data_IF_805770192381
#
_entry.id   IF_805770192381
#
_cell.length_a   1.000
_cell.length_b   1.000
_cell.length_c   1.000
_cell.angle_alpha   90.00
_cell.angle_beta   90.00
_cell.angle_gamma   90.00
#
_symmetry.space_group_name_H-M   'P 1'
#
loop_
_entity.id
_entity.type
_entity.pdbx_description
1 polymer ?
#
# COMPACT_ATOMS: atom_id res chain seq x y z
N UNK A 1 52.04 26.39 -26.43
CA UNK A 1 52.80 27.62 -26.36
C UNK A 1 51.65 28.83 -26.00
N UNK A 2 51.35 29.34 -24.70
CA UNK A 2 50.23 30.15 -24.37
C UNK A 2 50.71 30.94 -23.01
N UNK A 3 50.25 32.01 -22.73
CA UNK A 3 50.67 32.99 -21.66
C UNK A 3 50.87 32.62 -20.46
N UNK A 4 51.83 33.30 -19.79
CA UNK A 4 52.04 33.03 -18.12
C UNK A 4 51.14 33.23 -17.59
N UNK A 5 50.60 32.92 -16.02
CA UNK A 5 51.31 31.16 -15.81
C UNK A 5 50.68 29.91 -16.04
N UNK A 6 51.42 29.10 -16.82
CA UNK A 6 51.45 27.81 -17.66
C UNK A 6 50.55 27.15 -17.13
N UNK A 7 51.26 26.77 -15.79
CA UNK A 7 51.08 25.66 -14.70
C UNK A 7 49.61 25.83 -14.16
N UNK A 8 49.47 26.95 -13.70
CA UNK A 8 48.45 27.64 -13.05
C UNK A 8 47.50 27.35 -13.49
N UNK A 9 46.88 27.69 -15.28
CA UNK A 9 46.08 27.00 -15.63
C UNK A 9 45.52 26.61 -16.24
N UNK A 10 47.02 24.80 -16.71
CA UNK A 10 46.66 24.00 -16.76
C UNK A 10 45.73 23.22 -15.43
N UNK A 11 46.06 24.01 -14.34
CA UNK A 11 45.43 23.14 -13.15
C UNK A 11 44.09 23.63 -13.29
N UNK A 12 43.70 25.26 -13.51
CA UNK A 12 42.48 25.67 -13.38
C UNK A 12 41.47 25.03 -14.27
N UNK A 13 42.14 24.67 -16.01
CA UNK A 13 41.64 24.17 -16.92
C UNK A 13 41.06 22.13 -16.67
N UNK A 14 42.24 21.94 -16.06
CA UNK A 14 41.79 20.49 -15.93
C UNK A 14 41.00 20.10 -14.22
N UNK A 15 40.71 21.19 -13.62
CA UNK A 15 39.60 21.08 -12.38
C UNK A 15 38.68 21.81 -13.35
N UNK A 16 38.76 22.77 -13.98
CA UNK A 16 37.00 22.91 -14.79
C UNK A 16 36.33 21.67 -15.39
N UNK A 17 37.80 21.34 -16.06
CA UNK A 17 36.89 19.75 -17.17
C UNK A 17 36.41 18.84 -16.20
N UNK A 18 37.11 18.46 -14.26
CA UNK A 18 36.63 17.35 -14.21
C UNK A 18 35.33 17.90 -13.20
N UNK A 19 35.09 19.00 -12.51
CA UNK A 19 33.57 19.56 -12.01
C UNK A 19 32.42 19.54 -12.94
N UNK A 20 32.90 19.47 -14.14
CA UNK A 20 31.50 19.81 -15.45
C UNK A 20 31.47 18.25 -16.08
N UNK A 21 32.59 17.49 -16.02
CA UNK A 21 32.24 15.91 -16.75
C UNK A 21 31.85 15.75 -15.56
N UNK A 22 31.50 15.41 -14.28
CA UNK A 22 31.25 14.97 -12.84
C UNK A 22 29.62 15.42 -13.08
N UNK A 23 29.17 14.47 -13.33
CA UNK A 23 27.93 14.06 -13.17
C UNK A 23 26.86 14.77 -11.80
N UNK A 24 26.79 15.75 -11.58
CA UNK A 24 26.79 15.98 -10.20
C UNK A 24 25.34 16.40 -9.80
N UNK A 25 24.66 16.42 -10.24
CA UNK A 25 23.05 16.59 -10.15
C UNK A 25 22.56 14.75 -10.75
N UNK A 26 23.56 14.42 -10.87
CA UNK A 26 22.81 12.38 -10.82
C UNK A 26 23.32 12.15 -8.88
N UNK A 27 24.08 12.89 -8.83
CA UNK A 27 24.71 12.45 -6.81
C UNK A 27 23.89 12.80 -5.79
N UNK A 28 22.85 13.65 -6.35
CA UNK A 28 21.57 14.13 -5.36
C UNK A 28 20.20 13.63 -6.60
N UNK A 29 20.01 13.14 -7.49
CA UNK A 29 19.07 12.29 -8.18
C UNK A 29 18.45 11.05 -6.86
N UNK A 30 19.25 10.48 -6.51
CA UNK A 30 19.26 9.55 -5.23
C UNK A 30 18.34 10.08 -3.98
N UNK A 31 19.17 10.83 -3.31
CA UNK A 31 19.10 11.25 -1.81
C UNK A 31 17.50 11.97 -1.95
N UNK A 32 17.49 13.03 -2.62
CA UNK A 32 16.10 14.52 -2.93
C UNK A 32 14.74 13.08 -3.77
N UNK A 33 15.21 12.26 -4.28
CA UNK A 33 14.19 11.36 -4.73
C UNK A 33 13.43 10.47 -4.01
N UNK A 34 14.28 10.27 -2.64
CA UNK A 34 13.66 9.45 -1.31
C UNK A 34 12.80 10.29 -0.53
N UNK A 35 13.55 11.69 -0.22
CA UNK A 35 12.83 12.79 0.56
C UNK A 35 11.58 13.00 0.22
N UNK A 36 12.07 13.40 -1.23
CA UNK A 36 10.22 13.48 -1.61
C UNK A 36 9.34 12.36 -1.47
N UNK A 37 9.85 11.12 -1.70
CA UNK A 37 8.79 9.91 -1.07
C UNK A 37 8.42 9.68 -0.07
N UNK A 38 9.95 9.55 0.67
CA UNK A 38 8.76 10.21 2.49
C UNK A 38 7.57 11.17 2.56
N UNK A 39 8.56 12.08 2.24
CA UNK A 39 7.26 13.81 2.07
C UNK A 39 5.57 13.26 1.44
N UNK A 40 5.92 12.54 0.33
CA UNK A 40 4.78 11.98 -0.18
C UNK A 40 4.15 11.20 0.54
N UNK A 41 5.12 10.05 1.08
CA UNK A 41 4.39 9.30 1.95
C UNK A 41 3.41 9.76 3.29
N UNK A 42 4.28 10.49 3.81
CA UNK A 42 3.82 11.27 5.02
C UNK A 42 2.29 11.68 4.79
N UNK A 43 2.89 12.74 3.77
CA UNK A 43 1.04 13.55 3.19
C UNK A 43 0.19 12.42 3.18
N UNK A 44 0.00 11.19 2.76
CA UNK A 44 -0.72 10.12 2.36
C UNK A 44 -0.94 9.09 3.26
N UNK A 45 -0.40 9.66 4.58
CA UNK A 45 -0.75 8.87 5.83
C UNK A 45 0.03 7.84 6.06
N UNK A 46 1.27 7.58 5.29
CA UNK A 46 2.15 6.45 4.78
C UNK A 46 3.48 7.10 5.59
N UNK A 47 4.17 6.41 6.98
CA UNK A 47 5.05 6.89 7.50
C UNK A 47 6.25 5.70 7.11
N UNK A 48 7.59 5.98 6.69
CA UNK A 48 7.88 5.38 6.13
C UNK A 48 9.32 5.26 7.01
N UNK A 49 10.30 4.15 7.43
CA UNK A 49 10.84 4.22 8.62
C UNK A 49 12.72 4.02 7.81
N UNK A 50 12.54 3.51 6.45
CA UNK A 50 13.91 3.44 5.53
C UNK A 50 13.79 3.80 4.25
N UNK A 51 14.29 4.57 3.33
CA UNK A 51 14.49 4.77 2.11
C UNK A 51 14.37 2.89 1.18
N UNK A 52 15.57 2.27 1.88
CA UNK A 52 15.15 0.70 0.91
C UNK A 52 13.77 0.45 0.80
N UNK A 53 13.18 0.46 1.76
CA UNK A 53 11.68 -0.23 1.47
C UNK A 53 10.77 0.49 0.08
N UNK A 54 11.23 1.88 0.29
CA UNK A 54 10.47 2.88 -0.61
C UNK A 54 11.32 2.72 -2.20
N UNK A 55 12.08 2.21 -2.32
CA UNK A 55 13.11 1.15 -3.40
C UNK A 55 12.62 -0.05 -3.87
N UNK A 56 12.38 -0.81 -2.98
CA UNK A 56 11.80 -1.70 -3.22
C UNK A 56 10.66 -1.82 -3.66
N UNK A 57 9.55 -1.25 -3.31
CA UNK A 57 8.31 -1.07 -3.27
C UNK A 57 7.96 -0.76 -4.78
N UNK A 58 9.07 -0.13 -5.09
CA UNK A 58 9.49 0.09 -7.18
C UNK A 58 9.45 -1.45 -7.53
N UNK A 59 9.78 -2.57 -7.53
CA UNK A 59 10.58 -3.89 -7.95
C UNK A 59 8.75 -4.94 -7.74
N UNK A 60 7.91 -4.50 -6.27
CA UNK A 60 6.79 -5.14 -6.25
C UNK A 60 6.29 -6.20 -7.38
N UNK A 61 6.32 -7.21 -7.43
CA UNK A 61 5.36 -8.28 -8.18
C UNK A 61 4.41 -9.14 -7.35
N UNK A 62 4.01 -9.05 -6.18
CA UNK A 62 3.73 -9.58 -4.86
C UNK A 62 3.28 -9.11 -3.88
N UNK A 63 1.82 -8.90 -2.97
CA UNK A 63 1.51 -8.36 -2.43
C UNK A 63 0.50 -9.48 -1.49
N UNK A 64 1.32 -10.23 -0.38
CA UNK A 64 0.67 -10.64 0.58
C UNK A 64 0.19 -10.32 1.49
N UNK A 65 -1.64 -9.78 1.53
CA UNK A 65 -2.37 -9.57 2.60
C UNK A 65 -3.03 -10.80 3.70
N UNK A 66 -2.42 -10.38 4.91
CA UNK A 66 -3.68 -10.89 5.95
C UNK A 66 -4.95 -10.38 5.43
N UNK A 67 -5.74 -11.28 5.63
CA UNK A 67 -7.46 -11.29 5.85
C UNK A 67 -7.95 -10.10 6.69
N UNK A 68 -7.94 -10.55 7.89
CA UNK A 68 -8.76 -10.17 9.28
C UNK A 68 -7.47 -8.50 9.51
N UNK A 69 -8.61 -7.47 9.40
CA UNK A 69 -7.90 -5.74 10.28
C UNK A 69 -7.15 -5.44 8.35
N UNK A 70 -7.07 -5.96 7.51
CA UNK A 70 -6.58 -5.82 6.45
C UNK A 70 -7.95 -5.74 5.30
N UNK A 71 -7.95 -6.85 4.44
CA UNK A 71 -8.56 -6.80 3.64
C UNK A 71 -10.04 -6.38 4.43
N UNK A 72 -10.65 -7.29 5.04
CA UNK A 72 -11.99 -7.02 5.81
C UNK A 72 -11.71 -6.05 7.26
N UNK A 73 -12.80 -5.07 7.77
CA UNK A 73 -12.52 -4.80 9.03
C UNK A 73 -12.38 -5.45 10.13
N UNK A 74 -12.49 -6.88 10.16
CA UNK A 74 -11.38 -7.76 11.39
C UNK A 74 -12.99 -8.16 12.69
N UNK A 75 -14.29 -7.71 12.46
CA UNK A 75 -15.29 -7.90 13.41
C UNK A 75 -16.16 -8.75 12.38
N UNK A 76 -16.64 -9.66 12.98
CA UNK A 76 -17.88 -10.15 12.47
C UNK A 76 -19.10 -9.56 12.00
N UNK A 77 -20.07 -9.42 11.47
CA UNK A 77 -21.26 -8.43 11.46
C UNK A 77 -22.40 -9.15 10.81
N UNK A 78 -23.47 -9.03 12.10
CA UNK A 78 -24.47 -9.46 11.54
C UNK A 78 -25.15 -8.80 9.91
N UNK A 79 -25.33 -9.43 9.03
CA UNK A 79 -25.54 -9.23 7.64
C UNK A 79 -27.32 -9.97 7.23
N UNK A 80 -27.76 -10.80 7.83
CA UNK A 80 -29.40 -11.07 7.64
C UNK A 80 -29.64 -11.86 9.39
N UNK A 81 -30.95 -12.11 9.37
CA UNK A 81 -31.75 -12.94 9.79
C UNK A 81 -32.17 -14.07 9.39
N UNK A 82 -32.11 -15.06 9.35
CA UNK A 82 -33.15 -16.02 8.64
C UNK A 82 -33.52 -17.42 9.45
N UNK A 83 -34.71 -16.78 9.24
CA UNK A 83 -35.44 -17.47 10.22
C UNK A 83 -35.80 -19.38 9.42
N UNK A 84 -36.11 -20.16 10.81
CA UNK A 84 -36.48 -21.43 10.70
C UNK A 84 -37.73 -21.60 11.07
N UNK A 85 -38.25 -23.14 11.01
CA UNK A 85 -39.20 -24.02 12.02
C UNK A 85 -40.71 -23.14 11.00
N UNK A 86 -40.78 -22.35 10.44
CA UNK A 86 -41.94 -21.49 10.27
C UNK A 86 -42.19 -20.42 10.89
N UNK A 87 -40.92 -20.03 11.68
CA UNK A 87 -41.10 -18.48 12.18
C UNK A 87 -40.79 -17.32 11.30
N UNK A 88 -41.38 -16.19 12.00
CA UNK A 88 -41.27 -15.02 11.06
C UNK A 88 -39.60 -14.52 11.44
N UNK A 89 -39.06 -13.95 9.87
CA UNK A 89 -38.05 -12.69 10.18
C UNK A 89 -37.99 -11.62 10.92
N UNK A 90 -39.01 -11.17 11.22
CA UNK A 90 -39.16 -10.22 12.94
C UNK A 90 -39.30 -11.29 14.13
N UNK A 91 -39.98 -11.98 14.36
CA UNK A 91 -39.60 -13.18 15.80
C UNK A 91 -38.48 -13.22 15.85
N UNK A 92 -37.79 -13.74 14.87
CA UNK A 92 -36.35 -14.04 15.18
C UNK A 92 -34.97 -13.04 15.68
N UNK A 93 -35.70 -11.90 14.53
CA UNK A 93 -34.92 -10.49 15.26
C UNK A 93 -35.00 -9.75 16.43
N UNK A 94 -36.52 -9.75 17.08
CA UNK A 94 -36.41 -9.97 18.18
C UNK A 94 -35.82 -10.48 19.39
N UNK A 95 -35.90 -11.92 19.10
CA UNK A 95 -35.32 -12.80 20.28
C UNK A 95 -33.36 -12.08 19.66
N UNK A 96 -33.11 -12.56 18.79
CA UNK A 96 -31.86 -11.77 18.57
C UNK A 96 -31.14 -10.96 19.12
N UNK A 97 -31.97 -9.70 18.81
CA UNK A 97 -32.18 -8.50 19.74
C UNK A 97 -31.85 -8.43 20.88
N UNK A 98 -32.69 -9.27 21.52
CA UNK A 98 -32.84 -9.36 22.83
C UNK A 98 -31.53 -10.22 24.01
N UNK A 99 -31.48 -11.40 23.18
CA UNK A 99 -30.15 -11.78 23.19
C UNK A 99 -29.34 -11.51 23.27
N UNK A 100 -28.44 -10.26 22.46
CA UNK A 100 -27.55 -9.32 22.35
C UNK A 100 -27.57 -8.19 22.75
N UNK A 101 -28.48 -7.80 23.59
CA UNK A 101 -28.75 -5.97 24.31
C UNK A 101 -27.65 -6.02 25.23
N UNK A 102 -27.27 -6.75 26.08
CA UNK A 102 -26.06 -6.92 27.08
C UNK A 102 -24.76 -7.05 26.47
N UNK A 103 -24.81 -8.09 25.16
CA UNK A 103 -23.40 -8.47 24.47
C UNK A 103 -22.10 -7.29 23.68
N UNK A 104 -21.70 -7.07 24.86
CA UNK A 104 -20.23 -5.78 24.16
C UNK A 104 -19.43 -6.16 23.22
N UNK A 105 -19.87 -7.54 22.35
CA UNK A 105 -18.73 -8.05 21.50
C UNK A 105 -19.04 -7.00 20.39
N UNK A 106 -18.48 -6.87 19.29
CA UNK A 106 -18.16 -6.29 18.50
C UNK A 106 -19.82 -7.08 17.49
N UNK A 107 -19.22 -8.00 17.56
CA UNK A 107 -21.11 -9.48 17.01
C UNK A 107 -22.23 -9.08 18.00
N UNK A 108 -22.29 -9.15 18.87
CA UNK A 108 -23.28 -8.44 19.70
C UNK A 108 -24.33 -7.39 19.62
N UNK A 109 -23.14 -6.20 19.48
CA UNK A 109 -23.47 -4.88 18.76
C UNK A 109 -24.11 -4.74 17.72
N UNK A 110 -23.72 -5.62 16.46
CA UNK A 110 -23.63 -5.51 15.38
C UNK A 110 -25.20 -6.36 14.72
N UNK A 111 -25.49 -7.14 15.67
CA UNK A 111 -26.77 -8.15 15.84
C UNK A 111 -28.04 -6.92 15.92
N UNK A 112 -27.50 -5.93 17.25
CA UNK A 112 -28.59 -5.11 17.85
C UNK A 112 -28.44 -3.66 16.46
N UNK A 113 -28.00 -3.64 15.89
CA UNK A 113 -27.86 -2.85 15.21
C UNK A 113 -28.43 -3.17 13.70
N UNK A 114 -28.18 -4.03 13.42
CA UNK A 114 -28.96 -5.27 12.09
C UNK A 114 -30.84 -4.71 12.73
N UNK A 115 -30.89 -5.13 14.00
CA UNK A 115 -32.09 -5.34 14.47
C UNK A 115 -33.11 -3.65 14.37
N UNK A 116 -32.42 -2.49 14.29
CA UNK A 116 -32.22 -1.45 14.89
C UNK A 116 -32.77 -0.81 13.20
N UNK A 117 -31.77 -1.18 12.24
CA UNK A 117 -31.98 -0.55 11.03
C UNK A 117 -32.66 -1.05 10.16
N UNK A 118 -32.83 -2.57 9.66
CA UNK A 118 -33.82 -2.98 8.85
C UNK A 118 -34.57 -3.48 9.70
N UNK A 119 -35.40 -3.13 11.14
CA UNK A 119 -36.97 -4.08 11.50
C UNK A 119 -37.35 -2.39 12.24
N UNK A 120 -36.27 -1.62 12.52
CA UNK A 120 -36.99 -0.48 13.56
C UNK A 120 -36.94 -1.27 15.02
N UNK A 121 -36.29 -2.25 15.16
CA UNK A 121 -36.53 -2.63 16.68
C UNK A 121 -35.47 -1.77 17.64
N UNK A 122 -35.86 -1.80 18.63
CA UNK A 122 -35.08 -0.86 20.00
C UNK A 122 -35.88 -1.57 20.98
N UNK A 123 -34.84 -1.73 22.11
CA UNK A 123 -35.20 -2.22 23.26
C UNK A 123 -33.96 -1.54 24.39
N UNK A 124 -34.48 -1.21 25.58
CA UNK A 124 -33.43 -1.63 26.56
C UNK A 124 -33.23 -2.75 27.36
N UNK A 125 -32.33 -2.95 27.95
CA UNK A 125 -32.40 -4.09 29.13
C UNK A 125 -33.25 -4.21 29.89
N UNK A 126 -34.29 -4.60 30.58
CA UNK A 126 -34.48 -4.27 31.89
C UNK A 126 -33.93 -4.24 33.08
N UNK A 127 -34.09 -3.25 34.11
CA UNK A 127 -33.20 -3.72 34.91
C UNK A 127 -33.58 -4.82 36.48
N UNK A 128 -32.46 -5.24 35.84
CA UNK A 128 -32.68 -6.98 36.77
C UNK A 128 -33.16 -8.40 35.99
N UNK A 129 -32.49 -7.99 34.84
CA UNK A 129 -31.92 -9.01 33.78
C UNK A 129 -30.74 -9.69 33.98
N UNK A 130 -31.04 -10.65 34.55
CA UNK A 130 -29.89 -12.53 34.51
C UNK A 130 -29.25 -12.47 33.00
N UNK A 131 -27.82 -11.66 32.58
CA UNK A 131 -26.82 -11.83 31.53
C UNK A 131 -25.79 -12.84 32.16
N UNK A 132 -26.08 -13.82 30.57
CA UNK A 132 -25.37 -14.45 30.24
C UNK A 132 -24.24 -14.35 28.88
N UNK A 133 -23.05 -14.26 30.01
CA UNK A 133 -21.90 -13.91 29.34
C UNK A 133 -21.23 -14.85 28.40
N UNK A 134 -20.86 -14.33 27.02
CA UNK A 134 -20.29 -15.28 26.43
C UNK A 134 -18.66 -16.04 26.83
N UNK A 135 -18.99 -17.46 26.63
CA UNK A 135 -17.88 -18.08 27.18
C UNK A 135 -17.73 -19.29 25.91
N UNK A 136 -15.70 -19.18 25.63
CA UNK A 136 -15.25 -19.65 24.82
C UNK A 136 -15.65 -21.29 24.92
N UNK A 137 -16.13 -21.49 26.46
CA UNK A 137 -16.03 -22.95 26.32
C UNK A 137 -18.19 -23.64 25.91
N UNK A 138 -18.62 -22.67 26.58
CA UNK A 138 -20.39 -22.79 26.27
C UNK A 138 -20.53 -22.20 24.80
N UNK A 139 -19.82 -21.40 24.43
CA UNK A 139 -19.98 -21.15 22.70
C UNK A 139 -21.33 -20.53 22.75
N UNK A 140 -22.19 -19.63 24.05
CA UNK A 140 -23.24 -19.39 23.84
C UNK A 140 -23.23 -18.14 24.48
N UNK A 141 -24.03 -16.81 24.52
CA UNK A 141 -24.34 -15.95 25.31
C UNK A 141 -25.51 -15.59 25.27
N UNK A 142 -26.95 -14.84 25.84
CA UNK A 142 -28.08 -14.38 26.24
C UNK A 142 -28.14 -13.74 27.16
N UNK A 143 -29.43 -13.94 27.40
CA UNK A 143 -30.35 -12.62 28.96
C UNK A 143 -31.24 -13.24 28.96
N UNK A 144 -31.29 -13.30 30.60
CA UNK A 144 -32.45 -14.45 30.81
C UNK A 144 -33.82 -12.98 31.49
N UNK A 145 -35.08 -13.15 31.10
CA UNK A 145 -36.22 -11.84 31.17
C UNK A 145 -37.14 -12.56 32.02
N UNK A 146 -37.14 -12.83 33.28
CA UNK A 146 -38.17 -12.97 33.72
C UNK A 146 -38.34 -14.77 33.88
N UNK A 147 -39.23 -14.92 33.42
CA UNK A 147 -39.68 -16.30 32.94
C UNK A 147 -38.93 -17.32 32.11
N UNK A 148 -38.28 -15.94 30.76
CA UNK A 148 -38.22 -16.37 29.67
C UNK A 148 -36.66 -16.43 29.40
N UNK A 149 -36.26 -17.52 28.38
CA UNK A 149 -34.67 -17.42 28.53
C UNK A 149 -34.18 -17.33 26.75
N UNK A 150 -33.31 -16.16 26.48
CA UNK A 150 -32.69 -15.95 25.12
C UNK A 150 -31.47 -16.24 24.94
N UNK A 151 -31.07 -17.06 23.99
CA UNK A 151 -29.92 -17.73 23.70
C UNK A 151 -29.53 -17.54 22.43
N UNK A 152 -28.56 -17.17 22.02
CA UNK A 152 -27.49 -16.76 20.70
C UNK A 152 -26.18 -18.13 20.69
N UNK A 153 -25.56 -18.42 20.03
CA UNK A 153 -25.01 -19.35 19.83
C UNK A 153 -24.53 -20.77 18.76
N UNK A 154 -23.37 -20.94 18.62
CA UNK A 154 -23.03 -21.82 17.72
C UNK A 154 -23.76 -22.90 17.91
N UNK A 155 -24.30 -23.49 16.56
CA UNK A 155 -25.67 -24.44 15.89
C UNK A 155 -25.52 -25.92 17.11
N UNK A 156 -24.58 -26.39 17.23
CA UNK A 156 -24.16 -27.19 18.06
C UNK A 156 -24.48 -26.57 19.58
N UNK A 157 -23.80 -25.91 20.09
CA UNK A 157 -24.36 -25.36 21.24
C UNK A 157 -25.45 -25.25 21.92
N UNK A 158 -26.44 -24.60 21.26
CA UNK A 158 -27.97 -24.46 21.25
C UNK A 158 -28.31 -25.44 20.95
N UNK A 159 -28.00 -26.33 20.08
CA UNK A 159 -29.09 -27.78 20.24
C UNK A 159 -28.81 -28.28 21.47
N UNK A 160 -27.50 -28.46 21.62
CA UNK A 160 -27.50 -28.66 23.86
C UNK A 160 -28.25 -28.30 24.72
N UNK A 161 -27.92 -26.92 24.36
CA UNK A 161 -29.15 -25.98 25.79
C UNK A 161 -30.44 -26.45 25.16
N UNK A 162 -31.16 -26.41 23.93
CA UNK A 162 -32.49 -26.76 24.11
C UNK A 162 -32.85 -28.15 24.32
N UNK A 163 -32.13 -29.14 24.31
CA UNK A 163 -32.46 -30.74 24.40
C UNK A 163 -32.29 -30.79 26.18
N UNK A 164 -31.30 -30.01 26.79
CA UNK A 164 -31.51 -29.86 28.14
C UNK A 164 -32.73 -29.24 29.14
N UNK A 165 -33.05 -28.31 28.49
CA UNK A 165 -34.55 -27.50 28.89
C UNK A 165 -35.72 -28.80 28.37
N UNK A 166 -35.46 -30.01 28.04
CA UNK A 166 -36.47 -31.06 27.93
C UNK A 166 -37.21 -31.08 26.23
N UNK A 167 -36.94 -30.31 25.59
CA UNK A 167 -37.78 -29.94 24.26
C UNK A 167 -36.51 -30.89 22.73
N UNK A 168 -36.68 -31.46 22.39
CA UNK A 168 -36.43 -32.47 21.11
C UNK A 168 -36.51 -32.34 19.52
N UNK A 169 -37.20 -31.56 19.43
CA UNK A 169 -37.79 -30.79 18.42
C UNK A 169 -36.94 -29.42 17.96
N UNK A 170 -36.07 -30.18 16.88
CA UNK A 170 -35.21 -29.10 16.60
C UNK A 170 -35.93 -29.13 14.94
N UNK A 171 -35.76 -27.95 14.48
CA UNK A 171 -36.62 -27.67 12.74
C UNK A 171 -35.36 -28.64 11.86
N UNK A 172 -36.53 -28.68 11.14
CA UNK A 172 -35.66 -29.79 9.82
C UNK A 172 -35.15 -29.08 8.62
N UNK A 173 -35.42 -28.25 8.83
CA UNK A 173 -34.71 -26.45 7.86
C UNK A 173 -33.25 -26.27 8.41
N UNK A 174 -32.97 -26.39 9.75
CA UNK A 174 -32.18 -25.93 10.63
C UNK A 174 -30.84 -26.00 9.58
N UNK A 175 -30.90 -27.42 9.91
CA UNK A 175 -29.37 -27.60 9.01
C UNK A 175 -28.80 -27.24 7.73
N UNK A 176 -29.76 -27.13 6.79
CA UNK A 176 -29.81 -26.83 5.81
C UNK A 176 -29.44 -25.57 5.37
N UNK A 177 -30.18 -24.29 6.66
CA UNK A 177 -29.59 -23.22 6.51
C UNK A 177 -28.17 -22.40 7.52
N UNK A 178 -28.08 -24.12 8.61
CA UNK A 178 -26.51 -23.67 8.55
C UNK A 178 -25.29 -23.91 7.70
N UNK A 179 -25.66 -25.18 7.08
CA UNK A 179 -24.44 -25.66 6.18
C UNK A 179 -24.53 -24.33 4.70
N UNK A 180 -25.51 -23.43 4.62
CA UNK A 180 -25.80 -22.60 3.55
C UNK A 180 -25.08 -21.48 3.89
N UNK A 181 -25.12 -20.92 5.25
CA UNK A 181 -24.19 -19.69 5.39
C UNK A 181 -22.96 -20.32 5.80
N UNK A 182 -22.36 -21.27 6.39
CA UNK A 182 -21.21 -21.77 6.66
C UNK A 182 -20.60 -22.27 5.42
N UNK A 183 -21.19 -22.60 3.87
CA UNK A 183 -20.54 -22.70 2.76
C UNK A 183 -20.72 -20.91 2.12
N UNK A 184 -20.79 -20.25 2.05
CA UNK A 184 -20.88 -18.94 2.06
C UNK A 184 -19.79 -18.09 2.77
N UNK A 185 -19.22 -18.92 3.53
CA UNK A 185 -17.74 -18.30 4.25
C UNK A 185 -18.79 -17.14 5.29
N UNK A 186 -19.74 -17.50 5.88
CA UNK A 186 -20.43 -16.77 6.97
C UNK A 186 -20.50 -17.67 8.08
N UNK A 187 -20.16 -16.90 9.58
CA UNK A 187 -20.29 -17.86 10.93
C UNK A 187 -22.01 -17.60 10.51
N UNK A 188 -22.37 -18.73 10.97
CA UNK A 188 -23.89 -18.92 11.24
C UNK A 188 -23.93 -18.84 12.83
N UNK A 189 -24.85 -18.32 13.55
CA UNK A 189 -25.60 -17.62 15.32
C UNK A 189 -26.70 -18.25 15.54
N UNK A 190 -27.16 -19.51 15.81
CA UNK A 190 -28.33 -19.80 15.87
C UNK A 190 -29.09 -19.33 16.98
N UNK A 191 -30.24 -18.86 17.39
CA UNK A 191 -30.98 -18.01 18.38
C UNK A 191 -32.10 -18.97 18.57
N UNK A 192 -32.03 -19.13 19.90
CA UNK A 192 -33.38 -19.71 20.80
C UNK A 192 -34.03 -19.10 21.63
N UNK A 193 -35.45 -19.15 21.67
CA UNK A 193 -36.27 -18.46 22.78
C UNK A 193 -36.53 -19.76 23.42
N UNK A 194 -35.57 -19.49 25.27
CA UNK A 194 -36.43 -21.08 26.15
C UNK A 194 -35.90 -22.37 25.01
N UNK A 195 -36.59 -23.14 24.71
CA UNK A 195 -36.18 -24.32 24.12
C UNK A 195 -36.09 -24.21 22.75
N UNK A 196 -37.09 -23.19 21.99
CA UNK A 196 -37.75 -23.00 21.39
C UNK A 196 -36.52 -22.73 19.70
N UNK A 197 -36.10 -23.01 18.91
CA UNK A 197 -35.10 -22.37 17.68
C UNK A 197 -35.41 -21.56 16.68
N UNK A 198 -35.39 -20.32 16.88
CA UNK A 198 -36.23 -19.45 16.10
C UNK A 198 -35.71 -19.32 14.40
N UNK A 199 -34.12 -19.41 14.74
CA UNK A 199 -34.03 -19.36 13.00
C UNK A 199 -31.91 -18.52 13.57
N UNK A 200 -31.45 -18.36 12.19
CA UNK A 200 -30.00 -18.38 12.50
C UNK A 200 -29.44 -16.77 11.87
N UNK A 201 -28.73 -16.21 12.89
CA UNK A 201 -28.01 -15.00 12.52
C UNK A 201 -26.64 -15.06 11.59
N UNK A 202 -26.51 -14.31 10.55
CA UNK A 202 -25.46 -14.54 9.31
C UNK A 202 -24.59 -13.24 9.80
N UNK A 203 -23.54 -13.90 10.40
CA UNK A 203 -22.31 -13.14 10.42
C UNK A 203 -21.30 -13.03 9.61
N UNK A 204 -21.07 -12.13 9.40
CA UNK A 204 -20.03 -12.26 8.05
C UNK A 204 -19.12 -11.39 7.95
N UNK A 205 -17.53 -11.53 8.15
CA UNK A 205 -16.45 -10.36 7.90
C UNK A 205 -16.57 -9.81 6.95
N UNK A 206 -16.97 -8.42 7.12
CA UNK A 206 -17.18 -7.41 6.15
C UNK A 206 -15.88 -6.20 5.01
N UNK A 207 -15.50 -7.04 4.29
CA UNK A 207 -14.52 -6.34 2.98
C UNK A 207 -14.73 -5.20 3.31
N UNK A 208 -13.87 -4.28 3.01
CA UNK A 208 -13.31 -3.14 3.31
C UNK A 208 -13.95 -2.12 1.76
N UNK A 209 -14.56 -1.08 2.21
CA UNK A 209 -15.16 -0.40 0.88
C UNK A 209 -13.89 0.12 -0.39
N UNK A 210 -14.47 -0.54 -1.67
CA UNK A 210 -13.46 0.16 -2.22
C UNK A 210 -11.79 -0.73 -2.69
N UNK A 211 -11.80 -1.48 -1.96
CA UNK A 211 -10.70 -2.72 -2.27
C UNK A 211 -10.36 -3.90 -3.42
N UNK A 212 -11.34 -3.42 -3.73
CA UNK A 212 -11.58 -4.46 -5.29
C UNK A 212 -11.36 -4.17 -6.07
N UNK A 213 -11.44 -2.45 -6.41
CA UNK A 213 -11.12 -1.28 -7.35
C UNK A 213 -9.36 -1.07 -7.26
N UNK A 214 -9.23 -1.39 -5.94
CA UNK A 214 -7.65 -1.25 -5.74
C UNK A 214 -6.63 -2.73 -6.24
N UNK A 215 -7.10 -3.76 -6.21
CA UNK A 215 -6.68 -4.58 -6.24
C UNK A 215 -6.39 -5.04 -7.81
N UNK A 216 -7.89 -4.69 -8.58
CA UNK A 216 -7.77 -4.23 -9.97
C UNK A 216 -7.01 -3.45 -10.45
N UNK A 217 -6.36 -1.94 -9.94
CA UNK A 217 -5.42 -1.43 -9.82
C UNK A 217 -4.11 -1.90 -9.87
N UNK A 218 -4.10 -2.80 -8.87
CA UNK A 218 -2.69 -3.32 -9.01
C UNK A 218 -2.25 -4.62 -9.78
N UNK A 219 -2.91 -5.65 -10.13
CA UNK A 219 -3.53 -6.45 -11.41
C UNK A 219 -2.94 -5.39 -12.33
N UNK A 220 -3.22 -4.64 -12.91
CA UNK A 220 -2.98 -3.62 -14.04
C UNK A 220 -1.68 -3.26 -13.77
N UNK A 221 -1.06 -3.24 -12.65
CA UNK A 221 0.62 -2.62 -12.89
C UNK A 221 1.31 -4.13 -12.87
N UNK A 222 0.43 -5.09 -13.05
CA UNK A 222 1.10 -6.23 -13.11
C UNK A 222 1.65 -7.20 -11.86
N UNK A 223 1.22 -6.46 -10.24
CA UNK A 223 1.63 -6.73 -8.92
C UNK A 223 0.29 -8.17 -8.82
N UNK A 224 0.39 -9.24 -8.33
CA UNK A 224 -0.38 -10.56 -7.98
C UNK A 224 -0.23 -10.36 -6.21
N UNK A 225 -2.00 -10.11 -5.80
CA UNK A 225 -2.02 -9.99 -4.86
C UNK A 225 -2.62 -11.53 -4.27
N UNK A 226 -1.99 -12.06 -3.12
CA UNK A 226 -2.47 -13.29 -2.34
C UNK A 226 -3.16 -12.99 -1.15
N UNK A 227 -4.10 -13.38 -0.66
CA UNK A 227 -4.77 -13.56 0.93
C UNK A 227 -4.23 -14.39 1.68
N UNK A 228 -4.29 -14.48 2.49
CA UNK A 228 -3.78 -15.30 3.67
C UNK A 228 -4.69 -15.13 4.60
N UNK A 229 -5.16 -15.93 4.99
CA UNK A 229 -6.07 -16.75 6.69
C UNK A 229 -6.09 -17.70 7.07
N UNK A 230 -6.42 -17.60 8.77
CA UNK A 230 -6.62 -18.64 9.49
C UNK A 230 -7.94 -19.58 9.00
N UNK A 231 -8.70 -18.79 8.57
CA UNK A 231 -10.19 -19.26 8.73
C UNK A 231 -10.30 -20.66 7.32
N UNK A 232 -11.10 -21.55 7.44
CA UNK A 232 -11.31 -22.60 6.71
C UNK A 232 -11.55 -22.22 5.45
N UNK A 233 -10.71 -22.79 4.26
CA UNK A 233 -10.87 -22.92 2.79
C UNK A 233 -12.41 -22.25 2.01
N UNK A 234 -13.55 -22.58 2.62
CA UNK A 234 -15.02 -22.25 2.05
C UNK A 234 -14.71 -20.77 2.75
N UNK A 235 -14.52 -20.40 3.51
CA UNK A 235 -14.67 -19.05 4.02
C UNK A 235 -13.80 -18.37 3.32
N UNK A 236 -12.51 -18.47 3.15
CA UNK A 236 -11.71 -17.58 2.28
C UNK A 236 -11.73 -17.85 0.78
N UNK A 237 -12.26 -18.70 0.20
CA UNK A 237 -12.63 -18.78 -1.09
C UNK A 237 -13.87 -17.81 -1.37
N UNK A 238 -14.60 -17.82 -0.56
CA UNK A 238 -16.11 -16.92 -0.30
C UNK A 238 -15.57 -15.31 -0.35
N UNK A 239 -14.97 -14.99 0.49
CA UNK A 239 -13.86 -13.75 0.93
C UNK A 239 -12.48 -13.56 -0.22
N UNK A 240 -12.24 -13.91 -0.95
CA UNK A 240 -11.17 -13.74 -2.04
C UNK A 240 -11.96 -13.66 -3.22
N UNK A 241 -13.11 -14.18 -3.31
CA UNK A 241 -14.09 -14.42 -4.43
C UNK A 241 -14.81 -12.95 -4.51
N UNK A 242 -14.95 -12.10 -3.19
CA UNK A 242 -16.06 -11.01 -2.90
C UNK A 242 -14.73 -9.79 -3.12
N UNK A 243 -13.52 -9.59 -2.49
CA UNK A 243 -12.52 -8.95 -2.51
C UNK A 243 -11.92 -9.14 -3.90
N UNK A 244 -12.09 -10.14 -5.16
CA UNK A 244 -11.39 -10.39 -6.05
C UNK A 244 -9.73 -10.16 -6.14
N UNK A 245 -9.66 -10.84 -5.05
CA UNK A 245 -7.95 -11.31 -4.83
C UNK A 245 -7.52 -12.37 -5.78
N UNK A 246 -6.22 -12.52 -6.47
CA UNK A 246 -5.95 -13.40 -7.42
C UNK A 246 -5.54 -14.73 -6.79
N UNK A 247 -5.17 -14.64 -5.94
CA UNK A 247 -4.93 -15.83 -5.09
C UNK A 247 -5.23 -16.34 -3.19
N UNK A 248 -5.40 -17.39 -2.43
CA UNK A 248 -5.40 -17.05 -1.14
C UNK A 248 -4.42 -18.56 -1.05
N UNK A 249 -4.47 -18.28 0.65
CA UNK A 249 -3.89 -19.67 1.78
C UNK A 249 -5.03 -19.72 2.51
N UNK A 250 -5.70 -20.90 2.76
CA UNK A 250 -6.76 -20.54 3.59
C UNK A 250 -5.35 -21.81 4.80
N UNK A 251 -6.15 -21.84 6.85
CA UNK A 251 -5.78 -22.16 7.03
C UNK A 251 -4.25 -21.90 7.66
N UNK A 252 -4.02 -21.22 7.53
CA UNK A 252 -2.24 -20.79 7.22
C UNK A 252 -1.97 -20.50 8.88
N UNK A 253 -0.85 -21.38 9.23
CA UNK A 253 -0.50 -21.14 10.52
C UNK A 253 0.85 -20.02 9.89
N UNK A 254 1.39 -19.76 11.60
CA UNK A 254 2.38 -18.60 10.97
C UNK A 254 3.66 -19.30 9.92
N UNK A 255 4.26 -20.36 10.10
CA UNK A 255 5.04 -21.39 9.46
C UNK A 255 4.70 -20.78 8.03
N UNK A 256 3.60 -21.25 7.74
CA UNK A 256 2.93 -21.25 6.59
C UNK A 256 2.91 -20.16 5.95
N UNK A 257 2.67 -19.08 6.53
CA UNK A 257 2.57 -17.33 5.87
C UNK A 257 4.51 -17.25 5.90
N UNK A 258 5.52 -17.58 6.73
CA UNK A 258 6.83 -17.49 6.12
C UNK A 258 7.17 -18.29 5.06
N UNK A 259 6.45 -19.30 5.21
CA UNK A 259 7.13 -20.31 4.03
C UNK A 259 6.74 -19.97 2.32
N UNK A 260 5.33 -19.27 2.35
CA UNK A 260 4.41 -18.88 1.47
C UNK A 260 5.74 -17.30 0.77
N UNK A 261 6.23 -16.64 1.42
CA UNK A 261 7.39 -15.51 0.79
C UNK A 261 7.97 -16.37 0.20
N UNK A 262 8.73 -16.90 1.34
CA UNK A 262 10.40 -17.58 1.08
C UNK A 262 10.01 -17.93 -0.78
N UNK A 263 8.71 -18.95 -0.87
CA UNK A 263 8.67 -19.43 -2.05
C UNK A 263 8.47 -18.55 -3.19
N UNK A 264 7.96 -17.39 -2.72
CA UNK A 264 7.91 -16.12 -4.04
C UNK A 264 8.77 -15.73 -3.85
N UNK A 265 9.82 -15.28 -2.91
CA UNK A 265 11.34 -15.18 -3.03
C UNK A 265 12.23 -15.88 -3.81
N UNK A 266 12.44 -17.23 -3.49
CA UNK A 266 13.16 -18.07 -4.36
C UNK A 266 12.53 -18.51 -6.08
N UNK A 267 11.41 -18.23 -6.28
CA UNK A 267 10.83 -17.68 -7.45
C UNK A 267 11.54 -16.57 -8.10
N UNK A 268 11.93 -15.73 -7.53
CA UNK A 268 12.48 -14.25 -7.85
C UNK A 268 11.67 -13.19 -7.73
N UNK A 269 10.53 -13.37 -7.32
CA UNK A 269 9.50 -12.00 -6.96
C UNK A 269 9.92 -11.51 -5.80
N UNK A 270 9.79 -9.68 -5.65
CA UNK A 270 9.79 -9.09 -4.57
C UNK A 270 8.52 -9.75 -3.78
N UNK A 271 8.53 -9.41 -2.55
CA UNK A 271 7.04 -9.57 -2.11
C UNK A 271 7.18 -8.41 -0.85
N UNK A 272 5.70 -8.06 -1.01
CA UNK A 272 5.36 -7.17 0.30
C UNK A 272 4.30 -8.07 0.90
N UNK A 273 4.43 -7.78 1.99
CA UNK A 273 3.49 -8.43 3.16
C UNK A 273 2.70 -7.33 4.00
N UNK A 274 1.31 -7.54 4.45
CA UNK A 274 0.48 -6.93 5.05
C UNK A 274 0.37 -7.35 6.61
N UNK A 275 -0.09 -7.11 7.24
CA UNK A 275 -0.55 -7.92 8.21
C UNK A 275 -0.79 -6.42 10.04
N UNK A 276 -0.84 -6.80 10.92
CA UNK A 276 -1.69 -5.97 12.30
C UNK A 276 -1.25 -7.14 13.22
N UNK A 277 -0.93 -8.36 13.36
CA UNK A 277 -1.49 -9.42 14.21
C UNK A 277 0.37 -9.43 14.81
N UNK A 278 0.42 -9.88 16.02
CA UNK A 278 1.84 -10.06 16.78
C UNK A 278 2.33 -11.39 16.31
N UNK A 279 1.40 -12.28 15.19
CA UNK A 279 1.70 -13.58 14.78
C UNK A 279 2.34 -13.52 13.18
N UNK A 280 1.98 -11.99 12.71
CA UNK A 280 2.47 -11.64 11.48
C UNK A 280 3.97 -11.12 11.30
N UNK A 281 4.57 -10.88 12.79
CA UNK A 281 5.46 -10.02 12.86
C UNK A 281 6.88 -10.50 12.09
N UNK A 282 7.25 -12.20 12.27
CA UNK A 282 8.04 -12.79 11.85
C UNK A 282 7.64 -13.00 10.02
N UNK A 283 6.84 -12.88 9.78
CA UNK A 283 6.38 -13.29 8.14
C UNK A 283 6.78 -11.88 7.62
N UNK A 284 6.39 -10.60 8.27
CA UNK A 284 6.17 -9.26 8.33
C UNK A 284 8.10 -8.94 8.26
N UNK A 285 8.83 -9.39 8.66
CA UNK A 285 10.28 -9.18 9.20
C UNK A 285 11.02 -10.00 7.77
N UNK A 286 10.33 -11.37 7.22
CA UNK A 286 10.95 -11.61 5.98
C UNK A 286 10.50 -11.64 4.78
N UNK A 287 9.15 -10.76 4.76
CA UNK A 287 9.38 -10.13 3.75
C UNK A 287 9.69 -8.33 3.40
N UNK A 288 10.09 -8.64 1.43
CA UNK A 288 10.99 -7.70 1.05
C UNK A 288 10.61 -6.08 1.82
N UNK A 289 9.07 -5.69 1.55
CA UNK A 289 8.47 -4.43 2.07
C UNK A 289 7.68 -5.09 2.78
N UNK A 290 7.66 -4.52 4.36
CA UNK A 290 6.87 -5.11 5.55
C UNK A 290 6.05 -3.87 5.10
N UNK A 291 4.34 -4.17 5.76
CA UNK A 291 3.73 -2.92 6.01
C UNK A 291 2.55 -3.15 7.23
N UNK A 292 2.57 -2.48 8.56
CA UNK A 292 1.87 -2.72 9.20
C UNK A 292 0.93 -1.39 9.80
N UNK A 293 -0.23 -2.24 10.25
CA UNK A 293 -1.22 -0.97 10.24
C UNK A 293 -1.10 -0.36 11.39
N UNK A 294 -1.23 1.06 11.99
CA UNK A 294 -0.97 1.86 13.17
C UNK A 294 -1.52 1.42 14.37
N UNK A 295 -2.86 0.95 13.90
CA UNK A 295 -3.46 -0.14 14.89
C UNK A 295 -3.07 -1.20 15.23
N UNK A 296 -1.92 -1.86 14.42
CA UNK A 296 -1.36 -2.70 14.72
C UNK A 296 -0.56 -3.04 16.43
N UNK A 297 -0.39 -4.82 16.66
CA UNK A 297 0.51 -4.34 17.58
C UNK A 297 1.53 -4.01 17.83
N UNK A 298 2.43 -3.84 18.80
CA UNK A 298 3.89 -3.37 18.71
C UNK A 298 5.03 -4.39 17.82
N UNK A 299 4.73 -5.72 18.42
CA UNK A 299 5.60 -6.20 17.23
C UNK A 299 5.50 -6.82 16.24
N UNK A 300 4.34 -6.35 15.55
CA UNK A 300 3.98 -6.11 14.01
C UNK A 300 4.68 -4.62 13.22
N UNK A 301 4.36 -3.24 14.11
CA UNK A 301 5.18 -2.14 13.90
C UNK A 301 6.11 -2.44 13.91
N UNK A 302 7.17 -2.73 14.69
CA UNK A 302 8.82 -3.22 14.96
C UNK A 302 9.31 -3.57 13.89
N UNK A 303 8.41 -4.88 13.16
CA UNK A 303 8.79 -5.39 12.44
C UNK A 303 8.54 -5.17 11.12
N UNK A 304 7.84 -4.37 10.90
CA UNK A 304 7.33 -3.68 9.55
C UNK A 304 8.43 -2.24 8.95
N UNK A 305 8.79 -2.12 7.81
CA UNK A 305 9.72 -0.81 7.18
C UNK A 305 8.72 0.33 6.88
N UNK A 306 7.44 0.11 7.22
CA UNK A 306 6.04 1.43 6.41
C UNK A 306 5.31 0.99 7.68
N UNK A 307 4.32 2.01 7.85
CA UNK A 307 2.94 2.03 8.66
C UNK A 307 2.27 2.55 7.93
N UNK A 308 1.13 1.80 7.87
CA UNK A 308 0.12 2.73 7.14
C UNK A 308 -0.51 3.19 8.58
N UNK A 309 -0.67 4.85 8.76
CA UNK A 309 -1.39 5.93 9.65
C UNK A 309 -2.95 5.85 9.80
N UNK A 310 -3.59 5.18 8.62
CA UNK A 310 -4.95 5.68 8.38
C UNK A 310 -5.45 4.34 8.60
N UNK A 311 -4.58 2.89 8.45
CA UNK A 311 -5.18 1.51 8.77
C UNK A 311 -6.18 1.47 7.74
N UNK A 312 -5.89 1.23 6.37
CA UNK A 312 -6.67 1.35 5.12
C UNK A 312 -6.17 0.46 4.26
N UNK A 313 -6.40 -0.64 4.11
CA UNK A 313 -5.59 -1.25 2.62
C UNK A 313 -5.48 -0.70 1.45
N UNK A 314 -6.31 0.31 1.54
CA UNK A 314 -6.16 1.09 -0.21
C UNK A 314 -4.70 1.89 -0.04
N UNK A 315 -3.98 1.80 1.66
CA UNK A 315 -2.49 2.44 0.94
C UNK A 315 -1.75 1.49 0.51
N UNK A 316 -1.77 0.63 -0.13
CA UNK A 316 -0.84 -0.32 -0.27
C UNK A 316 -0.66 0.11 -1.55
N UNK A 317 -1.49 0.39 -2.66
CA UNK A 317 -1.15 1.03 -4.08
C UNK A 317 -0.58 2.75 -3.94
N UNK A 318 -1.06 3.15 -3.16
CA UNK A 318 -0.34 4.38 -2.57
C UNK A 318 1.29 4.26 -2.29
N UNK A 319 1.64 3.20 -1.74
CA UNK A 319 2.99 2.78 -0.76
C UNK A 319 3.34 2.49 -2.80
N UNK A 320 3.41 1.78 -3.73
CA UNK A 320 3.44 1.56 -4.76
C UNK A 320 3.71 2.27 -5.89
N UNK A 321 2.45 3.55 -5.96
CA UNK A 321 2.42 4.28 -6.70
C UNK A 321 3.79 5.20 -6.41
N UNK A 322 4.05 5.61 -4.88
CA UNK A 322 5.08 6.66 -4.39
C UNK A 322 6.09 5.69 -4.99
N UNK A 323 6.26 4.20 -4.70
CA UNK A 323 8.12 3.89 -5.32
C UNK A 323 8.05 4.54 -6.60
N UNK A 324 7.13 3.79 -7.68
CA UNK A 324 6.94 4.17 -8.77
C UNK A 324 7.43 5.50 -9.38
N UNK A 325 6.81 6.53 -8.38
CA UNK A 325 7.11 8.17 -8.78
C UNK A 325 8.81 8.62 -8.61
N UNK A 326 9.32 7.93 -7.70
CA UNK A 326 10.56 8.04 -7.02
C UNK A 326 11.62 7.16 -8.00
N UNK A 327 11.23 6.53 -8.69
CA UNK A 327 12.24 5.84 -9.54
C UNK A 327 11.71 6.51 -11.17
N UNK A 328 10.65 7.14 -11.20
CA UNK A 328 10.41 8.30 -12.68
C UNK A 328 11.43 9.41 -12.53
N UNK A 329 11.23 9.98 -11.23
CA UNK A 329 12.02 10.95 -10.81
C UNK A 329 13.51 10.63 -10.95
N UNK A 330 13.94 9.89 -10.60
CA UNK A 330 15.47 9.37 -10.32
C UNK A 330 15.77 9.43 -12.23
N UNK A 331 15.11 8.54 -12.78
CA UNK A 331 15.19 7.85 -14.50
C UNK A 331 14.92 9.82 -14.94
N UNK A 332 14.00 10.47 -14.83
CA UNK A 332 13.83 12.03 -15.68
C UNK A 332 15.17 12.73 -14.97
N UNK A 333 15.84 12.69 -14.11
CA UNK A 333 17.11 13.36 -13.63
C UNK A 333 18.01 12.81 -14.49
N UNK A 334 18.51 11.79 -14.13
CA UNK A 334 19.59 11.08 -15.05
C UNK A 334 19.49 11.09 -16.34
N UNK A 335 18.33 11.16 -16.98
CA UNK A 335 18.37 11.31 -18.73
C UNK A 335 18.87 12.72 -18.81
N UNK A 336 18.17 13.47 -17.99
CA UNK A 336 18.35 15.37 -18.21
C UNK A 336 19.98 15.22 -18.00
N UNK A 337 20.49 14.74 -16.98
CA UNK A 337 21.77 15.33 -16.63
C UNK A 337 22.83 14.62 -17.42
N UNK A 338 22.58 13.52 -18.49
CA UNK A 338 23.36 12.88 -18.89
C UNK A 338 23.52 13.88 -20.30
N UNK A 339 22.25 13.71 -20.52
CA UNK A 339 22.27 15.00 -21.82
C UNK A 339 22.71 15.82 -21.79
N UNK A 340 22.82 16.50 -20.76
CA UNK A 340 23.35 17.93 -20.61
C UNK A 340 24.78 17.73 -20.44
N UNK A 341 25.58 17.02 -20.45
CA UNK A 341 27.12 16.63 -20.47
C UNK A 341 27.01 16.98 -21.92
N UNK A 342 26.38 16.57 -22.91
CA UNK A 342 27.05 16.54 -24.47
C UNK A 342 27.41 18.21 -25.19
N UNK A 343 26.16 19.07 -24.53
CA UNK A 343 26.74 20.45 -24.34
C UNK A 343 27.24 21.04 -23.67
N UNK A 344 27.54 20.81 -22.49
CA UNK A 344 29.34 20.68 -21.56
C UNK A 344 30.28 20.61 -22.75
N UNK A 345 30.43 19.65 -23.22
CA UNK A 345 31.41 19.08 -24.25
C UNK A 345 31.96 19.96 -25.55
N UNK A 346 30.56 20.27 -25.67
CA UNK A 346 30.72 21.18 -26.97
C UNK A 346 30.94 22.75 -26.49
N UNK A 347 30.95 22.43 -25.81
CA UNK A 347 31.59 23.99 -24.46
C UNK A 347 32.87 24.45 -24.57
N UNK A 348 33.60 23.47 -23.67
CA UNK A 348 35.04 23.17 -23.28
C UNK A 348 35.69 22.67 -24.26
N UNK A 349 35.52 21.27 -24.81
CA UNK A 349 36.41 20.85 -25.77
C UNK A 349 36.99 21.91 -26.74
N UNK A 350 36.16 22.50 -27.05
CA UNK A 350 36.68 23.94 -28.37
C UNK A 350 37.84 24.99 -27.36
N UNK A 351 37.21 25.55 -26.31
CA UNK A 351 37.46 26.69 -25.53
C UNK A 351 39.28 26.06 -25.07
N UNK A 352 39.39 24.86 -24.67
CA UNK A 352 40.60 24.21 -24.18
C UNK A 352 41.79 23.88 -25.35
N UNK A 353 41.01 23.37 -26.13
CA UNK A 353 42.22 23.12 -27.39
C UNK A 353 42.16 23.82 -28.61
N UNK A 354 41.10 24.64 -29.00
CA UNK A 354 41.51 25.66 -29.64
C UNK A 354 43.28 26.46 -30.08
N UNK A 355 43.92 26.02 -28.92
CA UNK A 355 45.14 26.61 -29.47
C UNK A 355 46.10 25.70 -29.31
N UNK A 356 46.16 24.15 -29.07
CA UNK A 356 46.76 23.04 -29.58
C UNK A 356 46.13 22.65 -31.64
N UNK A 357 44.79 22.81 -31.50
CA UNK A 357 44.07 22.26 -32.37
C UNK A 357 43.18 23.05 -33.15
N UNK A 358 43.43 23.79 -33.78
CA UNK A 358 42.64 25.20 -34.54
C UNK A 358 41.61 24.40 -35.18
N UNK A 359 41.55 23.52 -36.24
CA UNK A 359 40.50 22.75 -36.58
C UNK A 359 39.44 22.47 -35.52
N UNK A 360 39.35 22.41 -34.34
CA UNK A 360 38.32 22.02 -33.32
C UNK A 360 37.70 23.29 -33.23
N UNK A 361 38.19 24.18 -33.72
CA UNK A 361 37.08 25.52 -34.01
C UNK A 361 35.65 25.29 -34.11
N UNK A 362 35.87 24.81 -35.44
CA UNK A 362 34.13 23.71 -36.00
C UNK A 362 33.53 23.60 -35.01
N UNK A 363 33.95 22.76 -33.81
CA UNK A 363 33.18 22.43 -32.79
C UNK A 363 32.57 22.94 -32.18
N UNK A 364 33.21 24.79 -31.77
CA UNK A 364 32.58 25.80 -31.50
C UNK A 364 30.96 25.83 -31.66
N UNK A 365 30.14 25.34 -31.37
CA UNK A 365 28.48 25.06 -32.47
C UNK A 365 27.87 26.77 -31.84
N UNK A 366 27.90 26.55 -30.65
CA UNK A 366 27.57 28.08 -29.65
C UNK A 366 28.20 29.05 -29.91
N UNK A 367 29.28 29.02 -30.72
CA UNK A 367 29.79 30.40 -31.05
C UNK A 367 30.24 31.51 -30.07
N UNK A 368 31.13 30.85 -29.16
CA UNK A 368 30.91 31.24 -27.54
C UNK A 368 32.18 32.28 -27.78
N UNK A 369 32.49 33.20 -27.09
CA UNK A 369 33.78 34.66 -26.97
C UNK A 369 34.49 34.28 -27.51
N UNK A 370 35.03 33.72 -25.73
CA UNK A 370 36.54 33.67 -26.02
C UNK A 370 36.33 32.11 -24.88
N UNK A 371 38.13 31.15 -25.21
CA UNK A 371 38.21 30.19 -23.78
C UNK A 371 38.02 30.39 -22.76
N UNK A 372 38.17 31.48 -22.36
CA UNK A 372 37.88 31.94 -20.53
C UNK A 372 36.33 31.63 -20.44
N UNK A 373 35.98 32.94 -21.43
CA UNK A 373 34.32 33.18 -21.31
C UNK A 373 33.71 31.82 -21.19
N UNK A 374 34.11 30.68 -22.29
CA UNK A 374 32.95 29.90 -22.57
C UNK A 374 33.67 28.68 -21.29
N UNK A 375 34.79 28.31 -20.76
CA UNK A 375 34.90 27.39 -19.46
C UNK A 375 34.31 28.16 -18.16
N UNK A 376 34.43 29.28 -17.88
CA UNK A 376 33.62 30.10 -16.91
C UNK A 376 31.91 29.86 -17.29
N UNK A 377 31.23 29.94 -18.42
CA UNK A 377 29.46 30.05 -18.41
C UNK A 377 29.48 28.98 -18.34
N UNK A 378 30.38 27.43 -18.84
CA UNK A 378 29.83 26.22 -18.62
C UNK A 378 30.09 26.00 -17.00
N UNK A 379 30.86 26.43 -16.24
CA UNK A 379 30.65 26.46 -14.69
C UNK A 379 29.52 27.03 -13.67
N UNK A 380 29.39 28.22 -14.61
CA UNK A 380 28.14 29.01 -13.40
C UNK A 380 27.04 28.22 -14.41
N UNK A 381 27.10 27.86 -15.62
CA UNK A 381 25.75 26.83 -16.21
C UNK A 381 25.39 25.68 -14.87
N UNK A 382 26.53 25.16 -14.59
CA UNK A 382 27.05 23.80 -13.82
C UNK A 382 26.12 24.02 -12.26
N UNK A 383 26.89 24.75 -11.84
CA UNK A 383 26.37 25.42 -10.57
C UNK A 383 24.63 25.96 -10.27
N UNK A 384 24.44 26.93 -11.46
CA UNK A 384 22.70 27.10 -11.45
C UNK A 384 21.62 25.94 -11.83
N UNK A 385 22.47 25.05 -12.49
CA UNK A 385 21.40 24.01 -13.02
C UNK A 385 20.81 23.06 -11.76
N UNK A 386 21.83 23.01 -11.09
CA UNK A 386 21.57 21.96 -9.63
C UNK A 386 19.96 22.66 -9.25
N UNK A 387 20.76 23.70 -8.66
CA UNK A 387 19.07 24.20 -7.41
C UNK A 387 18.20 24.71 -8.32
N UNK A 388 17.74 24.88 -9.68
CA UNK A 388 17.47 24.73 -10.63
C UNK A 388 15.86 23.53 -10.62
N UNK A 389 17.14 22.42 -10.42
CA UNK A 389 16.48 21.16 -10.38
C UNK A 389 15.87 20.86 -9.47
N UNK A 390 16.19 21.02 -8.29
CA UNK A 390 15.44 20.79 -7.01
C UNK A 390 13.82 20.71 -6.73
N UNK A 391 13.40 21.73 -7.15
CA UNK A 391 11.90 22.14 -6.98
C UNK A 391 11.31 20.61 -7.78
N UNK A 392 12.04 21.02 -9.40
CA UNK A 392 11.41 19.06 -9.61
C UNK A 392 11.68 17.79 -9.10
N UNK A 393 12.63 17.69 -8.58
CA UNK A 393 13.18 16.42 -7.72
C UNK A 393 12.30 16.54 -6.99
N UNK A 394 11.93 17.79 -5.59
CA UNK A 394 11.08 17.90 -4.82
C UNK A 394 9.44 17.48 -4.75
N UNK A 395 9.18 18.25 -5.60
CA UNK A 395 7.47 17.96 -6.17
C UNK A 395 7.42 16.12 -7.01
N UNK A 396 8.26 15.95 -7.82
CA UNK A 396 8.15 14.06 -7.98
C UNK A 396 7.83 14.76 -9.61
N UNK A 397 7.82 13.31 -10.23
CA UNK A 397 7.16 13.17 -11.22
C UNK A 397 5.62 12.11 -11.41
N UNK A 398 4.61 13.10 -11.91
CA UNK A 398 2.94 12.06 -11.71
C UNK A 398 3.47 10.65 -12.52
N UNK A 399 3.13 9.80 -11.67
CA UNK A 399 3.54 8.32 -12.46
C UNK A 399 1.80 8.26 -12.77
N UNK A 400 2.17 7.70 -14.51
CA UNK A 400 1.12 7.38 -15.08
C UNK A 400 1.09 5.92 -15.59
N UNK A 401 0.15 4.62 -15.39
CA UNK A 401 0.64 3.44 -16.08
C UNK A 401 0.50 3.57 -17.58
N UNK A 402 1.59 2.93 -18.25
CA UNK A 402 1.97 2.82 -19.38
C UNK A 402 3.04 1.60 -19.69
N UNK A 403 2.86 1.21 -21.08
CA UNK A 403 4.24 0.55 -21.68
C UNK A 403 5.08 0.77 -21.30
N UNK A 404 6.55 0.13 -20.94
CA UNK A 404 7.54 0.53 -20.82
C UNK A 404 8.57 1.44 -22.06
N UNK A 405 8.43 0.88 -23.03
CA UNK A 405 8.47 1.53 -24.49
C UNK A 405 8.16 2.94 -24.26
N UNK A 406 6.74 3.00 -24.45
CA UNK A 406 5.85 4.31 -23.85
C UNK A 406 6.80 5.36 -22.98
N UNK A 407 7.04 5.12 -22.38
CA UNK A 407 7.48 5.47 -21.13
C UNK A 407 9.10 5.97 -21.16
N UNK A 408 9.64 5.06 -22.13
CA UNK A 408 10.97 5.16 -22.44
C UNK A 408 11.29 6.55 -23.63
N UNK A 409 10.33 5.86 -24.83
CA UNK A 409 10.08 7.44 -25.66
C UNK A 409 9.92 8.63 -24.70
N UNK A 410 8.92 8.68 -24.19
CA UNK A 410 8.15 10.17 -23.44
C UNK A 410 9.43 10.47 -22.42
N UNK A 411 10.24 9.79 -21.65
CA UNK A 411 11.38 10.20 -20.90
C UNK A 411 12.63 10.64 -21.66
N UNK A 412 12.86 10.06 -23.03
CA UNK A 412 14.26 10.24 -24.19
C UNK A 412 13.78 11.65 -24.73
N UNK A 413 12.48 11.64 -25.26
CA UNK A 413 12.13 12.97 -26.28
C UNK A 413 11.98 14.49 -25.15
N UNK A 414 11.28 14.03 -23.60
CA UNK A 414 11.41 15.02 -23.02
C UNK A 414 12.51 15.83 -21.96
N UNK A 415 12.72 14.92 -21.12
CA UNK A 415 13.91 15.04 -20.73
C UNK A 415 15.44 14.78 -21.30
N UNK A 416 15.47 13.64 -22.24
CA UNK A 416 16.90 13.92 -23.17
C UNK A 416 17.05 14.91 -24.07
N UNK A 417 15.90 15.38 -25.41
CA UNK A 417 15.88 15.95 -25.57
C UNK A 417 16.02 17.79 -24.66
N UNK A 418 15.25 17.79 -24.28
CA UNK A 418 15.17 19.24 -22.91
C UNK A 418 16.52 19.23 -22.51
N UNK A 419 17.18 17.78 -22.06
CA UNK A 419 18.43 18.17 -21.02
C UNK A 419 19.54 18.27 -22.10
N UNK A 420 19.53 18.09 -23.34
CA UNK A 420 20.46 18.94 -24.76
C UNK A 420 20.25 20.05 -25.10
N UNK A 421 19.00 20.61 -25.13
CA UNK A 421 18.70 22.02 -25.33
C UNK A 421 18.78 22.41 -24.53
N UNK A 422 18.82 22.86 -23.33
CA UNK A 422 18.68 23.64 -22.19
C UNK A 422 20.13 23.93 -21.99
N UNK A 423 21.29 23.71 -21.92
CA UNK A 423 22.50 24.00 -21.50
C UNK A 423 22.83 24.62 -22.67
N UNK A 424 22.64 23.94 -23.97
CA UNK A 424 23.26 25.12 -25.19
C UNK A 424 22.51 26.53 -25.28
N UNK A 425 21.59 26.87 -24.60
CA UNK A 425 20.90 28.42 -24.66
C UNK A 425 20.94 28.93 -22.96
N UNK A 426 21.08 28.01 -22.07
CA UNK A 426 22.02 28.79 -20.70
C UNK A 426 23.05 28.94 -21.12
N UNK A 427 24.05 28.27 -21.88
CA UNK A 427 25.36 28.55 -21.69
C UNK A 427 25.85 29.48 -22.52
N UNK A 428 24.90 29.55 -23.33
CA UNK A 428 25.13 31.06 -24.30
C UNK A 428 24.78 32.16 -23.99
N UNK A 429 23.41 31.96 -23.11
CA UNK A 429 23.23 33.20 -22.26
C UNK A 429 24.23 33.82 -21.50
N UNK A 430 24.84 32.90 -20.56
CA UNK A 430 25.48 33.12 -19.53
C UNK A 430 26.59 34.15 -20.37
N UNK A 431 27.60 33.44 -21.48
CA UNK A 431 28.39 33.56 -22.35
C UNK A 431 28.47 35.11 -22.82
N UNK A 432 27.19 35.55 -23.10
CA UNK A 432 26.85 36.78 -23.82
C UNK A 432 26.71 37.63 -22.91
N UNK A 433 26.32 37.68 -21.32
CA UNK A 433 26.61 38.60 -20.48
C UNK A 433 27.86 38.79 -20.13
N UNK A 434 28.57 37.70 -19.92
CA UNK A 434 29.70 37.87 -19.46
C UNK A 434 30.81 38.85 -20.47
N UNK A 435 30.45 38.32 -21.41
CA UNK A 435 31.10 39.35 -23.15
C UNK A 435 30.69 40.87 -22.91
N UNK A 436 29.14 41.11 -22.53
CA UNK A 436 29.22 42.44 -21.72
C UNK A 436 29.69 43.11 -20.95
N UNK A 437 30.22 42.67 -20.00
CA UNK A 437 30.95 42.99 -18.65
C UNK A 437 32.45 42.87 -19.01
N UNK A 438 33.19 42.09 -19.59
CA UNK A 438 34.47 41.98 -19.54
C UNK A 438 35.06 42.59 -21.17
#
# INVERSE_FOLDING_TARGET
>A
WGPEPRLARAVVNAVAVLIIACPCALGMATPMSLTTGVGLGALNGILIRGGESLQTAQKLQTIILDKTGTITHGNREAVAFVPVGGHSEKELAEAALIASLVDETPEGRSVVLLAKEKYGLSREAPPGADVVEFSADTRLSGLNLAETRYRKGASDSIIAFANKLGCSTIPNDLAAVVDRIARGGATPLVVCKDCEILGVINLKDIVKAGIQERFLQLRKMGIKTVMITGDNPLTAAAIAAEAQVDDFLAQAKPEEKLRLIREYQEAGYMVAMTGDGTNDAPALAQADVAVAMNTGTQPAREAANIIDLDSNPTKLLDIVEVGKQILMTRGNLTTFSIANDIAKYFAIIPAMMLSIYPQLGGLNVMHLASPHSAILSAVIFNALIIPLLVPLALKGTRFRPMPAEKLLIHNLLLYGVGGMLTPFIGIKAIDLVIDFFI
#
